data_IF_807471092846
#
_entry.id   IF_807471092846
#
_cell.length_a   1.000
_cell.length_b   1.000
_cell.length_c   1.000
_cell.angle_alpha   90.00
_cell.angle_beta   90.00
_cell.angle_gamma   90.00
#
_symmetry.space_group_name_H-M   'P 1'
#
loop_
_entity.id
_entity.type
_entity.pdbx_description
1 polymer ?
#
# COMPACT_ATOMS: atom_id res chain seq x y z
N UNK A 1 -1.96 -5.96 -15.15
CA UNK A 1 -1.25 -6.68 -14.62
C UNK A 1 -1.93 -6.52 -13.18
N UNK A 2 -2.73 -7.29 -13.56
CA UNK A 2 -3.26 -7.53 -12.16
C UNK A 2 -3.64 -9.47 -11.50
N UNK A 3 -3.07 -10.52 -12.38
CA UNK A 3 -3.47 -11.68 -12.76
C UNK A 3 -2.16 -12.27 -11.33
N UNK A 4 -1.26 -11.19 -10.48
CA UNK A 4 -0.53 -11.61 -9.84
C UNK A 4 -0.47 -10.65 -8.79
N UNK A 5 -1.52 -10.35 -8.18
CA UNK A 5 -1.87 -9.18 -7.51
C UNK A 5 -2.94 -9.31 -6.35
N UNK A 6 -2.81 -8.57 -5.15
CA UNK A 6 -4.39 -8.52 -4.18
C UNK A 6 -4.05 -7.03 -4.31
N UNK A 7 -5.36 -6.38 -4.66
CA UNK A 7 -5.77 -5.27 -4.45
C UNK A 7 -6.42 -4.99 -3.28
N UNK A 8 -5.88 -3.82 -2.63
CA UNK A 8 -6.39 -3.04 -1.45
C UNK A 8 -7.00 -1.75 -1.51
N UNK A 9 -8.11 -1.24 -1.75
CA UNK A 9 -8.39 -0.20 -1.68
C UNK A 9 -8.92 0.49 -0.48
N UNK A 10 -8.55 2.06 -0.04
CA UNK A 10 -8.72 2.57 1.40
C UNK A 10 -9.30 3.97 0.78
N UNK A 11 -10.49 4.22 1.66
CA UNK A 11 -11.06 5.31 1.58
C UNK A 11 -10.46 6.44 1.93
N UNK A 12 -10.24 7.27 1.17
CA UNK A 12 -9.95 8.83 1.71
C UNK A 12 -9.77 9.46 0.42
N UNK A 13 -9.48 10.88 0.66
CA UNK A 13 -9.28 12.33 -0.64
C UNK A 13 -8.59 12.40 -0.76
N UNK A 14 -8.43 12.99 -1.87
CA UNK A 14 -6.87 13.67 -2.85
C UNK A 14 -5.95 14.30 -1.91
N UNK A 15 -6.53 15.14 -0.85
CA UNK A 15 -5.91 17.03 -0.36
C UNK A 15 -5.51 16.15 1.44
N UNK A 16 -6.07 15.01 1.91
CA UNK A 16 -5.89 14.41 3.14
C UNK A 16 -5.24 13.48 3.91
N UNK A 17 -4.84 13.53 4.50
CA UNK A 17 -4.32 12.53 5.12
C UNK A 17 -4.68 11.41 5.53
N UNK A 18 -4.74 10.09 5.46
CA UNK A 18 -5.58 8.88 5.77
C UNK A 18 -5.73 8.88 7.16
N UNK A 19 -6.66 8.77 7.73
CA UNK A 19 -6.66 8.51 9.81
C UNK A 19 -5.80 7.12 10.56
N UNK A 20 -5.41 7.77 11.46
CA UNK A 20 -4.46 6.22 11.92
C UNK A 20 -5.05 5.18 11.82
N UNK A 21 -6.38 4.77 12.32
CA UNK A 21 -7.31 3.44 12.36
C UNK A 21 -6.99 2.70 11.26
N UNK A 22 -7.47 3.71 9.92
CA UNK A 22 -6.70 3.08 8.07
C UNK A 22 -6.06 2.18 8.59
N UNK A 23 -4.19 2.62 8.57
CA UNK A 23 -2.76 1.95 9.09
C UNK A 23 -3.19 1.13 9.72
N UNK A 24 -3.58 0.98 11.05
CA UNK A 24 -3.86 -0.47 11.91
C UNK A 24 -4.57 -1.70 11.10
N UNK A 25 -5.83 -1.23 10.88
CA UNK A 25 -6.64 -2.47 10.23
C UNK A 25 -5.55 -2.64 8.89
N UNK A 26 -5.08 -1.76 8.04
CA UNK A 26 -4.06 -2.28 7.23
C UNK A 26 -3.05 -3.12 7.06
N UNK A 27 -2.28 -2.15 8.25
CA UNK A 27 -1.26 -3.87 9.17
C UNK A 27 -1.56 -4.85 9.01
N UNK A 28 -2.75 -5.24 9.68
CA UNK A 28 -3.58 -6.24 10.31
C UNK A 28 -3.70 -6.91 8.78
N UNK A 29 -3.95 -6.10 7.83
CA UNK A 29 -4.16 -7.06 6.57
C UNK A 29 -3.14 -7.48 5.92
N UNK A 30 -2.35 -6.85 5.93
CA UNK A 30 -0.81 -7.11 5.27
C UNK A 30 0.03 -7.63 5.93
N UNK A 31 -0.12 -8.23 7.70
CA UNK A 31 0.34 -9.33 8.17
C UNK A 31 -0.13 -10.70 7.97
N UNK A 32 -1.43 -10.38 7.55
CA UNK A 32 -2.27 -11.74 7.56
C UNK A 32 -1.84 -12.54 6.05
N UNK A 33 -1.84 -11.41 5.21
CA UNK A 33 -1.77 -11.68 3.62
C UNK A 33 -0.01 -12.19 3.44
N UNK A 34 0.85 -11.29 4.38
CA UNK A 34 2.18 -11.96 4.07
C UNK A 34 2.30 -13.39 4.69
N UNK A 35 1.97 -13.67 5.73
CA UNK A 35 1.84 -15.05 6.30
C UNK A 35 1.12 -16.01 5.62
N UNK A 36 0.30 -16.25 5.16
CA UNK A 36 -0.10 -16.69 3.74
C UNK A 36 0.02 -16.94 2.61
N UNK A 37 0.83 -16.05 2.32
CA UNK A 37 1.33 -16.27 0.97
C UNK A 37 2.55 -15.58 0.67
N UNK A 38 3.81 -16.80 0.87
CA UNK A 38 5.11 -16.72 0.97
C UNK A 38 5.88 -16.05 0.29
N UNK A 39 5.70 -15.68 -1.11
CA UNK A 39 6.13 -14.71 -2.04
C UNK A 39 5.85 -13.38 -1.26
N UNK A 40 4.79 -13.03 -0.38
CA UNK A 40 4.98 -11.64 -0.48
C UNK A 40 5.67 -11.46 0.69
N UNK A 41 5.80 -9.98 1.29
CA UNK A 41 6.69 -9.42 1.64
C UNK A 41 6.83 -8.02 1.95
N UNK A 42 6.97 -7.01 3.28
CA UNK A 42 6.86 -5.61 3.47
C UNK A 42 7.58 -5.25 1.58
N UNK A 43 8.32 -5.78 1.75
CA UNK A 43 9.26 -5.36 0.18
C UNK A 43 8.42 -5.07 -0.97
N UNK A 44 7.69 -6.26 -0.92
CA UNK A 44 6.68 -6.44 -2.42
C UNK A 44 5.60 -5.46 -2.19
N UNK A 45 5.45 -4.51 -1.73
CA UNK A 45 3.93 -3.80 -1.30
C UNK A 45 4.52 -2.88 -2.23
N UNK A 46 3.47 -2.55 -3.28
CA UNK A 46 3.46 -1.67 -4.45
C UNK A 46 1.72 -0.86 -4.58
N UNK A 47 2.29 0.63 -4.19
CA UNK A 47 1.46 1.99 -4.96
C UNK A 47 0.51 1.49 -6.40
N UNK A 48 -0.46 1.72 -6.87
CA UNK A 48 -1.10 1.84 -8.02
C UNK A 48 -0.28 3.08 -9.24
N UNK A 49 0.42 4.07 -8.37
CA UNK A 49 1.24 4.96 -9.38
C UNK A 49 2.45 3.95 -9.55
N UNK A 50 2.98 3.43 -8.68
CA UNK A 50 4.60 2.72 -9.09
C UNK A 50 4.11 1.70 -10.16
N UNK A 51 3.10 0.94 -10.22
CA UNK A 51 2.98 -0.13 -10.98
C UNK A 51 2.08 0.61 -12.70
N UNK A 52 1.85 1.77 -12.28
CA UNK A 52 1.15 2.33 -13.39
C UNK A 52 1.33 4.02 -13.88
N UNK A 53 3.22 4.00 -13.68
CA UNK A 53 3.74 5.74 -13.87
C UNK A 53 2.69 6.48 -14.94
N UNK A 54 1.94 7.68 -14.52
CA UNK A 54 2.23 8.69 -15.18
C UNK A 54 0.04 8.23 -15.58
N UNK A 55 -0.55 7.45 -15.44
CA UNK A 55 -1.67 6.36 -15.35
C UNK A 55 -2.24 6.81 -14.12
N UNK A 56 -2.01 6.64 -12.89
CA UNK A 56 -2.33 6.47 -11.61
C UNK A 56 -1.25 7.27 -10.84
N UNK A 57 -2.42 7.75 -9.82
CA UNK A 57 -1.40 8.79 -8.51
C UNK A 57 -2.27 8.16 -7.17
N UNK A 58 -2.79 6.77 -7.19
CA UNK A 58 -3.39 6.40 -5.88
C UNK A 58 -1.77 5.72 -5.61
N UNK A 59 -1.46 5.33 -3.98
CA UNK A 59 -2.44 6.08 -2.79
C UNK A 59 -2.13 7.72 -2.86
N UNK A 60 -1.42 8.22 -3.65
CA UNK A 60 -1.25 9.47 -3.49
C UNK A 60 0.20 9.85 -2.26
N UNK A 61 0.23 11.27 -1.88
CA UNK A 61 1.21 11.60 -1.46
C UNK A 61 1.18 12.00 0.14
N UNK A 62 -0.21 11.63 0.44
CA UNK A 62 -0.97 12.10 1.86
C UNK A 62 -0.81 10.45 2.10
N UNK A 63 -0.88 9.04 1.37
CA UNK A 63 -0.42 7.93 2.08
C UNK A 63 1.02 8.03 2.56
N UNK A 64 1.24 7.97 3.97
CA UNK A 64 2.22 7.40 4.86
C UNK A 64 2.81 5.55 4.74
N UNK A 65 4.10 5.47 3.68
CA UNK A 65 4.22 4.17 3.75
C UNK A 65 5.09 3.70 4.99
N UNK A 66 5.62 4.44 5.49
CA UNK A 66 6.27 4.56 6.88
C UNK A 66 5.73 4.21 7.89
N UNK A 67 4.14 4.33 8.03
CA UNK A 67 3.20 3.54 8.86
C UNK A 67 3.50 2.40 8.42
N UNK A 68 3.32 1.95 7.35
CA UNK A 68 3.36 0.32 6.96
C UNK A 68 4.20 -0.34 7.03
N UNK A 69 5.43 -0.20 7.29
CA UNK A 69 7.08 -0.27 7.28
C UNK A 69 7.53 -0.72 5.70
N UNK A 70 7.18 0.04 5.19
CA UNK A 70 7.83 0.38 3.82
C UNK A 70 8.13 1.77 3.56
N UNK A 71 9.77 1.98 4.28
CA UNK A 71 10.39 2.85 4.51
C UNK A 71 11.85 3.26 4.11
N UNK A 72 12.31 2.38 3.27
CA UNK A 72 13.63 2.54 2.66
C UNK A 72 13.81 2.49 1.24
N UNK A 73 13.64 2.34 0.48
CA UNK A 73 13.94 2.35 -1.17
C UNK A 73 12.59 2.92 -2.05
N UNK A 74 12.38 4.17 -2.29
CA UNK A 74 11.44 4.71 -3.05
C UNK A 74 12.05 6.33 -3.48
N UNK A 75 13.17 6.12 -4.16
CA UNK A 75 13.36 7.17 -4.80
C UNK A 75 13.00 7.09 -6.48
#
# INVERSE_FOLDING_TARGET
>A
CNDFSIGIEIEGTEDQSFEPIQYEVLNQILDRLIAEYPNLSRTTIAGHSDIAPGRKWDPGPFFDWERIGVGAIRT
#
